data_IF_382364164558
#
_entry.id   IF_382364164558
#
_cell.length_a   1.000
_cell.length_b   1.000
_cell.length_c   1.000
_cell.angle_alpha   90.00
_cell.angle_beta   90.00
_cell.angle_gamma   90.00
#
_symmetry.space_group_name_H-M   'P 1'
#
loop_
_entity.id
_entity.type
_entity.pdbx_description
1 polymer ?
#
# COMPACT_ATOMS: atom_id res chain seq x y z
N UNK A 1 -43.53 30.07 -0.65
CA UNK A 1 -42.72 29.51 -1.39
C UNK A 1 -41.73 28.62 -0.68
N UNK A 2 -42.35 27.09 -1.29
CA UNK A 2 -41.58 26.25 -0.92
C UNK A 2 -40.25 26.20 -0.98
N UNK A 3 -39.15 25.37 -0.53
CA UNK A 3 -37.64 25.45 -0.88
C UNK A 3 -38.07 24.29 -1.28
N UNK A 4 -37.72 23.91 -2.43
CA UNK A 4 -37.45 22.35 -3.15
C UNK A 4 -36.10 22.18 -2.58
N UNK A 5 -35.70 21.53 -1.34
CA UNK A 5 -34.28 20.66 -0.93
C UNK A 5 -34.37 19.95 -2.25
N UNK A 6 -32.82 19.83 -2.81
CA UNK A 6 -32.14 18.52 -3.40
C UNK A 6 -32.30 17.45 -2.60
N UNK A 7 -32.43 16.34 -3.35
CA UNK A 7 -32.56 14.87 -2.12
C UNK A 7 -30.99 15.12 -1.58
N UNK A 8 -31.31 14.60 -0.39
CA UNK A 8 -29.52 13.86 0.21
C UNK A 8 -28.55 13.21 -0.74
N UNK A 9 -27.67 13.65 -1.10
CA UNK A 9 -26.86 12.51 -1.31
C UNK A 9 -26.36 11.55 -0.55
N UNK A 10 -26.90 10.34 -1.23
CA UNK A 10 -26.95 9.24 0.08
C UNK A 10 -25.19 8.74 -0.39
N UNK A 11 -24.85 9.14 0.63
CA UNK A 11 -23.09 8.25 0.52
C UNK A 11 -23.58 7.08 -0.41
N UNK A 12 -22.29 6.75 -1.19
CA UNK A 12 -22.15 5.57 -2.18
C UNK A 12 -21.99 4.21 -0.97
N UNK A 13 -22.71 3.85 -0.98
CA UNK A 13 -22.73 2.18 -0.10
C UNK A 13 -21.19 1.61 -0.14
N UNK A 14 -20.56 1.44 1.24
CA UNK A 14 -19.23 0.96 1.09
C UNK A 14 -19.44 -0.02 0.82
N UNK A 15 -20.38 -1.08 1.34
CA UNK A 15 -20.77 -2.68 1.33
C UNK A 15 -20.68 -2.79 -0.04
N UNK A 16 -20.61 -2.36 -0.77
CA UNK A 16 -20.91 -3.16 -2.48
C UNK A 16 -19.02 -3.05 -2.73
N UNK A 17 -18.71 -1.80 -2.56
CA UNK A 17 -16.92 -1.89 -2.75
C UNK A 17 -16.47 -2.72 -2.01
N UNK A 18 -16.25 -3.19 -0.77
CA UNK A 18 -15.83 -3.56 0.19
C UNK A 18 -15.73 -5.47 -0.17
N UNK A 19 -16.95 -5.45 -1.09
CA UNK A 19 -17.64 -7.02 -1.50
C UNK A 19 -16.71 -7.17 -2.57
N UNK A 20 -17.09 -5.90 -3.90
CA UNK A 20 -15.88 -6.14 -5.13
C UNK A 20 -14.18 -6.15 -5.01
N UNK A 21 -14.00 -5.88 -3.64
CA UNK A 21 -12.40 -5.68 -3.04
C UNK A 21 -12.14 -7.04 -2.82
N UNK A 22 -13.16 -7.57 -2.05
CA UNK A 22 -13.11 -8.84 -1.61
C UNK A 22 -13.21 -10.12 -2.31
N UNK A 23 -13.83 -9.98 -3.68
CA UNK A 23 -13.84 -10.92 -4.84
C UNK A 23 -12.78 -10.75 -5.81
N UNK A 24 -12.18 -9.70 -5.79
CA UNK A 24 -10.47 -9.18 -6.34
C UNK A 24 -10.01 -9.76 -6.01
N UNK A 25 -9.63 -9.68 -4.51
CA UNK A 25 -8.30 -10.33 -3.84
C UNK A 25 -8.93 -12.12 -4.03
N UNK A 26 -9.74 -12.56 -3.83
CA UNK A 26 -9.89 -14.07 -4.36
C UNK A 26 -9.85 -14.32 -5.91
N UNK A 27 -10.31 -13.71 -6.74
CA UNK A 27 -9.67 -14.10 -8.15
C UNK A 27 -8.49 -14.02 -8.36
N UNK A 28 -7.44 -12.71 -7.52
CA UNK A 28 -6.28 -12.49 -7.73
C UNK A 28 -5.38 -14.25 -7.40
N UNK A 29 -5.75 -14.28 -6.01
CA UNK A 29 -5.54 -15.82 -5.47
C UNK A 29 -5.51 -16.97 -6.72
N UNK A 30 -7.05 -16.82 -7.27
CA UNK A 30 -7.34 -18.08 -8.23
C UNK A 30 -6.27 -17.87 -9.05
N UNK A 31 -6.01 -16.95 -9.47
CA UNK A 31 -5.07 -16.91 -11.23
C UNK A 31 -3.99 -17.17 -10.61
N UNK A 32 -3.10 -17.30 -9.25
CA UNK A 32 -2.06 -17.33 -8.91
C UNK A 32 -1.72 -19.29 -8.71
N UNK A 33 -2.96 -19.81 -8.44
CA UNK A 33 -2.86 -21.72 -8.49
C UNK A 33 -3.07 -21.53 -9.74
N UNK A 34 -2.76 -23.03 -9.99
CA UNK A 34 -2.63 -23.55 -10.92
C UNK A 34 -4.29 -23.61 -11.77
N UNK A 35 -5.21 -23.24 -12.41
CA UNK A 35 -5.83 -23.50 -12.20
C UNK A 35 -6.64 -23.21 -13.98
N UNK A 36 -8.05 -24.06 -14.49
CA UNK A 36 -8.29 -24.43 -15.24
C UNK A 36 -8.45 -23.09 -16.37
N UNK A 37 -8.27 -22.88 -17.29
CA UNK A 37 -8.33 -22.28 -18.36
C UNK A 37 -9.89 -21.22 -18.08
N UNK A 38 -10.99 -21.86 -18.31
CA UNK A 38 -12.18 -21.42 -17.56
C UNK A 38 -12.09 -20.60 -16.62
N UNK A 39 -11.33 -21.69 -15.30
CA UNK A 39 -11.78 -20.55 -13.64
C UNK A 39 -10.79 -19.27 -14.12
N UNK A 40 -9.28 -19.41 -14.94
CA UNK A 40 -8.58 -18.26 -14.88
C UNK A 40 -9.45 -17.49 -16.01
N UNK A 41 -10.31 -17.40 -17.10
CA UNK A 41 -11.35 -16.35 -17.35
C UNK A 41 -12.48 -15.54 -16.64
N UNK A 42 -12.84 -16.46 -15.99
CA UNK A 42 -13.93 -16.17 -14.67
C UNK A 42 -13.05 -15.03 -13.53
N UNK A 43 -11.92 -15.58 -13.24
CA UNK A 43 -11.45 -14.68 -11.88
C UNK A 43 -11.03 -13.17 -12.75
N UNK A 44 -10.19 -13.60 -14.16
CA UNK A 44 -10.07 -12.01 -14.91
C UNK A 44 -11.32 -11.43 -15.35
N UNK A 45 -12.63 -11.74 -15.35
CA UNK A 45 -13.71 -11.45 -15.38
C UNK A 45 -14.10 -10.96 -13.81
N UNK A 46 -14.05 -10.89 -13.47
CA UNK A 46 -14.04 -10.62 -11.92
C UNK A 46 -13.64 -9.45 -11.46
N UNK A 47 -12.19 -9.65 -11.87
CA UNK A 47 -10.81 -8.45 -12.03
C UNK A 47 -11.26 -7.34 -12.63
N UNK A 48 -11.85 -7.06 -13.69
CA UNK A 48 -12.58 -6.08 -14.10
C UNK A 48 -13.84 -5.68 -13.92
N UNK A 49 -14.66 -6.30 -13.42
CA UNK A 49 -15.83 -6.37 -13.02
C UNK A 49 -15.51 -5.12 -11.70
N UNK A 50 -14.37 -5.57 -10.31
CA UNK A 50 -14.21 -4.49 -9.55
C UNK A 50 -13.73 -3.67 -9.87
N UNK A 51 -12.54 -3.45 -10.90
CA UNK A 51 -12.43 -2.06 -11.35
C UNK A 51 -13.26 -1.32 -11.56
N UNK A 52 -14.29 -1.64 -12.23
CA UNK A 52 -14.95 -0.91 -12.81
C UNK A 52 -15.96 -0.13 -11.67
N UNK A 53 -16.00 -0.69 -10.95
CA UNK A 53 -16.89 -0.69 -9.22
C UNK A 53 -16.29 0.31 -8.33
N UNK A 54 -15.04 -0.13 -8.45
CA UNK A 54 -13.82 0.82 -7.81
C UNK A 54 -13.68 2.68 -8.83
N UNK A 55 -13.65 2.52 -10.04
CA UNK A 55 -13.46 3.52 -10.99
C UNK A 55 -14.87 4.27 -10.99
N UNK A 56 -16.16 3.66 -10.59
CA UNK A 56 -17.61 4.19 -10.34
C UNK A 56 -17.58 4.72 -9.30
N UNK A 57 -17.32 4.15 -8.07
CA UNK A 57 -16.98 4.57 -7.20
C UNK A 57 -16.11 5.95 -6.68
N UNK A 58 -15.00 5.80 -7.36
CA UNK A 58 -14.23 7.04 -7.29
C UNK A 58 -15.02 8.27 -8.13
N UNK A 59 -15.43 8.07 -9.26
CA UNK A 59 -16.38 9.14 -10.45
C UNK A 59 -17.48 10.19 -9.37
N UNK A 60 -18.08 9.07 -8.38
CA UNK A 60 -19.01 9.58 -7.58
C UNK A 60 -18.44 10.54 -6.37
N UNK A 61 -17.53 9.85 -6.00
CA UNK A 61 -16.51 11.11 -4.75
C UNK A 61 -16.09 11.88 -5.80
N UNK A 62 -15.57 12.59 -7.47
CA UNK A 62 -15.06 13.04 -7.68
C UNK A 62 -15.92 14.46 -8.11
N UNK A 63 -17.21 13.89 -8.31
CA UNK A 63 -18.63 14.71 -8.98
C UNK A 63 -18.79 16.41 -7.62
N UNK A 64 -18.33 17.09 -8.09
CA UNK A 64 -18.10 18.29 -7.65
C UNK A 64 -19.93 18.61 -6.84
N UNK A 65 -19.92 18.65 -5.60
CA UNK A 65 -21.06 19.24 -5.24
C UNK A 65 -21.72 20.57 -6.18
N UNK A 66 -22.81 20.09 -6.17
CA UNK A 66 -23.29 20.72 -7.05
C UNK A 66 -23.84 22.77 -6.25
N UNK A 67 -22.42 23.17 -6.14
CA UNK A 67 -22.40 24.43 -5.90
C UNK A 67 -23.50 25.26 -7.01
N UNK A 68 -24.78 26.23 -7.01
CA UNK A 68 -24.89 26.64 -7.34
C UNK A 68 -24.43 27.98 -8.28
N UNK A 69 -24.32 27.78 -9.16
CA UNK A 69 -23.50 28.75 -10.07
C UNK A 69 -24.23 30.05 -10.24
N UNK A 70 -23.64 30.79 -9.45
CA UNK A 70 -23.79 32.20 -9.65
C UNK A 70 -22.61 32.97 -8.68
N UNK A 71 -21.25 33.12 -8.93
CA UNK A 71 -20.26 33.80 -9.09
C UNK A 71 -19.29 34.03 -10.25
N UNK A 72 -19.68 34.49 -11.46
CA UNK A 72 -18.47 34.44 -12.13
C UNK A 72 -17.61 35.58 -11.69
N UNK A 73 -16.59 35.14 -10.79
CA UNK A 73 -15.27 35.49 -10.66
C UNK A 73 -14.17 35.24 -11.11
N UNK A 74 -13.70 36.17 -12.18
CA UNK A 74 -12.39 35.05 -12.50
C UNK A 74 -11.51 35.63 -11.58
N UNK A 75 -11.15 34.14 -10.76
CA UNK A 75 -9.90 34.23 -9.23
C UNK A 75 -8.43 34.26 -10.29
N UNK A 76 -7.76 35.59 -9.72
CA UNK A 76 -6.61 35.61 -11.45
C UNK A 76 -5.37 34.70 -10.74
N UNK A 77 -5.05 34.33 -11.68
CA UNK A 77 -3.59 33.31 -12.14
C UNK A 77 -2.55 33.56 -10.91
N UNK A 78 -3.10 33.05 -9.93
CA UNK A 78 -2.27 33.26 -8.60
C UNK A 78 -1.29 32.41 -8.49
N UNK A 79 -0.34 31.98 -9.95
CA UNK A 79 0.88 31.76 -10.32
C UNK A 79 1.87 32.49 -9.44
N UNK A 80 2.55 32.26 -8.42
CA UNK A 80 3.34 33.01 -7.47
C UNK A 80 3.50 32.89 -6.01
N UNK A 81 2.39 31.77 -5.23
CA UNK A 81 2.50 32.05 -3.78
C UNK A 81 2.85 30.70 -3.00
N UNK A 82 3.52 29.39 -4.01
CA UNK A 82 3.61 28.37 -2.89
C UNK A 82 5.06 28.02 -3.48
N UNK A 83 6.05 29.10 -4.24
CA UNK A 83 7.05 29.27 -4.55
C UNK A 83 7.91 29.49 -3.22
N UNK A 84 7.93 30.58 -3.13
CA UNK A 84 8.42 31.06 -1.32
C UNK A 84 8.14 29.74 -0.17
N UNK A 85 7.20 29.57 0.10
CA UNK A 85 7.13 27.88 0.95
C UNK A 85 8.57 26.62 0.74
N UNK A 86 8.50 26.43 -0.50
CA UNK A 86 8.95 25.22 -1.15
C UNK A 86 10.37 25.61 -1.18
N UNK A 87 10.64 26.79 -1.80
CA UNK A 87 12.08 27.58 -1.64
C UNK A 87 12.50 27.87 -0.09
N UNK A 88 12.26 27.96 1.00
CA UNK A 88 12.04 27.63 2.39
C UNK A 88 12.47 26.21 3.01
N UNK A 89 11.85 25.49 2.96
CA UNK A 89 11.98 23.84 2.78
C UNK A 89 13.47 23.17 2.38
N UNK A 90 13.19 23.77 1.25
CA UNK A 90 14.69 23.05 0.30
C UNK A 90 16.00 23.89 0.84
N UNK A 91 15.93 25.11 0.94
CA UNK A 91 17.45 25.51 1.85
C UNK A 91 17.43 25.45 3.24
N UNK A 92 16.16 25.04 3.69
CA UNK A 92 16.25 24.19 5.01
C UNK A 92 17.11 22.65 5.05
N UNK A 93 16.85 22.03 4.19
CA UNK A 93 17.62 20.68 3.82
C UNK A 93 18.43 20.82 3.40
N UNK A 94 18.73 21.80 2.52
CA UNK A 94 20.35 21.89 2.17
C UNK A 94 21.52 23.00 3.37
N UNK A 95 21.01 23.44 3.82
CA UNK A 95 21.31 24.06 5.76
C UNK A 95 21.69 22.76 6.23
N UNK A 96 20.57 21.56 6.31
CA UNK A 96 21.16 20.06 7.13
C UNK A 96 22.28 20.18 6.77
N UNK A 97 22.54 19.96 5.44
CA UNK A 97 22.98 18.74 4.81
C UNK A 97 24.97 19.30 4.75
N UNK A 98 24.54 20.92 5.14
CA UNK A 98 26.19 22.03 4.56
C UNK A 98 26.31 21.91 6.56
N UNK A 99 25.68 21.60 7.36
CA UNK A 99 26.17 21.99 8.66
C UNK A 99 26.70 20.64 8.84
N UNK A 100 28.15 20.08 8.52
CA UNK A 100 28.72 18.59 8.55
C UNK A 100 28.69 18.79 10.14
N UNK A 101 28.76 17.57 10.20
CA UNK A 101 28.45 17.09 11.59
C UNK A 101 30.19 17.50 12.23
N UNK A 102 30.10 18.44 12.86
CA UNK A 102 31.24 18.30 13.62
C UNK A 102 31.52 18.00 15.29
N UNK A 103 30.23 17.65 15.29
CA UNK A 103 30.49 16.99 16.73
C UNK A 103 29.75 15.76 16.16
N UNK A 104 31.00 14.87 16.65
CA UNK A 104 31.60 12.91 16.61
C UNK A 104 30.19 12.41 16.87
N UNK A 105 29.92 12.13 15.55
CA UNK A 105 28.32 11.44 15.80
C UNK A 105 28.71 10.14 16.25
N UNK A 106 27.18 9.81 16.89
CA UNK A 106 27.12 8.48 17.22
C UNK A 106 27.42 7.47 16.52
N UNK A 107 28.04 6.58 16.58
CA UNK A 107 28.15 5.68 15.37
C UNK A 107 26.45 5.19 15.47
N UNK A 108 26.33 5.16 13.92
CA UNK A 108 24.78 4.85 13.07
C UNK A 108 24.69 3.32 13.64
N UNK A 109 23.75 2.92 14.09
CA UNK A 109 23.48 1.50 14.18
C UNK A 109 23.56 0.30 13.01
N UNK A 110 24.34 -0.30 12.52
CA UNK A 110 23.88 -1.14 11.82
C UNK A 110 22.68 -1.30 10.84
N UNK A 111 22.18 -0.55 9.83
CA UNK A 111 21.48 -0.89 9.44
C UNK A 111 20.71 -2.46 9.13
N UNK A 112 20.52 -3.18 9.98
CA UNK A 112 19.40 -4.66 9.99
C UNK A 112 19.51 -4.32 8.41
N UNK A 113 20.09 -5.36 8.02
CA UNK A 113 19.77 -6.54 6.74
C UNK A 113 18.15 -6.57 6.91
N UNK A 114 17.24 -6.27 6.88
CA UNK A 114 15.54 -6.73 6.63
C UNK A 114 16.11 -8.52 5.66
N UNK A 115 15.80 -9.33 6.38
CA UNK A 115 16.83 -10.64 5.64
C UNK A 115 16.27 -10.49 4.20
N UNK A 116 16.85 -11.40 3.69
CA UNK A 116 16.50 -12.25 2.76
C UNK A 116 14.85 -12.36 2.24
N UNK A 117 14.19 -11.69 1.51
CA UNK A 117 12.90 -12.08 1.36
C UNK A 117 12.48 -13.43 0.56
N UNK A 118 12.34 -14.42 0.95
CA UNK A 118 12.76 -15.81 0.68
C UNK A 118 11.60 -15.48 -0.60
N UNK A 119 11.75 -14.78 -1.70
CA UNK A 119 11.12 -15.38 -3.16
C UNK A 119 11.41 -16.43 -3.04
N UNK A 120 10.07 -17.52 -3.56
CA UNK A 120 10.15 -18.98 -3.43
C UNK A 120 10.54 -19.40 -4.93
N UNK A 121 12.19 -20.41 -4.88
CA UNK A 121 11.99 -21.23 -5.74
C UNK A 121 11.75 -22.22 -5.05
N UNK A 122 10.64 -22.98 -5.35
CA UNK A 122 10.11 -24.02 -5.31
C UNK A 122 10.98 -24.90 -6.22
N UNK A 123 11.78 -26.02 -5.92
CA UNK A 123 12.34 -27.58 -6.64
C UNK A 123 11.32 -28.46 -5.37
N UNK A 124 9.83 -29.15 -5.62
CA UNK A 124 9.87 -29.98 -4.99
C UNK A 124 10.84 -31.60 -5.27
N UNK A 125 10.19 -32.68 -4.24
CA UNK A 125 9.22 -32.94 -4.08
C UNK A 125 8.97 -33.10 -2.23
N UNK A 126 7.71 -33.57 -2.05
CA UNK A 126 7.23 -34.87 -1.35
C UNK A 126 7.93 -34.95 -0.07
N UNK A 127 6.74 -35.61 0.90
CA UNK A 127 6.38 -35.98 2.38
C UNK A 127 6.20 -35.08 3.73
N UNK A 128 4.97 -34.82 3.52
CA UNK A 128 3.97 -34.25 4.76
C UNK A 128 5.19 -34.82 5.94
N UNK A 129 5.52 -33.74 6.79
CA UNK A 129 5.67 -34.00 8.18
C UNK A 129 5.42 -32.82 9.10
N UNK A 130 4.67 -32.08 9.42
CA UNK A 130 4.38 -31.38 10.54
C UNK A 130 6.12 -30.84 11.08
N UNK A 131 6.91 -30.51 11.42
CA UNK A 131 7.69 -30.08 11.60
C UNK A 131 7.80 -29.96 13.29
N UNK A 132 7.44 -30.99 13.89
CA UNK A 132 7.68 -30.74 15.74
C UNK A 132 8.99 -29.95 15.73
N UNK A 133 8.79 -29.06 16.38
CA UNK A 133 9.58 -28.30 16.75
C UNK A 133 10.71 -28.18 17.99
N UNK A 134 11.29 -29.91 17.64
CA UNK A 134 11.95 -30.45 18.60
C UNK A 134 13.30 -28.75 19.20
N UNK A 135 12.39 -28.42 20.51
CA UNK A 135 13.07 -26.91 21.00
C UNK A 135 14.62 -27.34 21.25
N UNK A 136 14.74 -28.68 22.30
CA UNK A 136 15.91 -28.97 22.20
C UNK A 136 16.95 -29.40 21.02
N UNK A 137 16.63 -29.86 20.34
CA UNK A 137 17.67 -30.05 18.92
C UNK A 137 18.09 -28.00 18.48
N UNK A 138 17.42 -27.43 18.43
CA UNK A 138 17.70 -26.07 18.15
C UNK A 138 17.85 -25.26 18.82
N UNK A 139 17.87 -25.97 20.41
CA UNK A 139 18.93 -25.14 21.31
C UNK A 139 19.97 -25.61 21.30
N UNK A 140 20.67 -26.44 21.10
CA UNK A 140 21.85 -26.99 20.98
C UNK A 140 22.66 -26.84 19.83
N UNK A 141 21.91 -26.61 18.59
CA UNK A 141 22.46 -25.60 17.57
C UNK A 141 22.73 -24.51 17.37
N UNK A 142 22.00 -23.39 18.36
CA UNK A 142 22.26 -22.55 19.11
C UNK A 142 23.49 -22.11 19.84
N UNK A 143 23.54 -23.32 20.38
CA UNK A 143 24.78 -23.46 20.99
C UNK A 143 26.23 -23.78 20.94
N UNK A 144 26.11 -24.71 19.76
CA UNK A 144 26.84 -24.87 19.26
C UNK A 144 27.52 -23.74 18.05
N UNK A 145 27.00 -23.02 17.26
CA UNK A 145 26.98 -21.75 16.79
C UNK A 145 27.81 -21.05 17.74
N UNK A 146 26.93 -20.30 19.15
CA UNK A 146 28.08 -19.59 20.10
C UNK A 146 29.03 -20.09 20.06
N UNK A 147 29.93 -21.36 20.34
CA UNK A 147 30.82 -21.53 20.57
C UNK A 147 31.71 -22.04 19.46
N UNK A 148 31.29 -21.57 17.84
CA UNK A 148 32.07 -21.83 16.84
C UNK A 148 32.41 -20.08 16.54
N UNK A 149 31.76 -19.37 16.97
CA UNK A 149 32.44 -17.55 17.13
C UNK A 149 33.02 -17.38 18.48
N UNK A 150 33.23 -17.69 19.63
CA UNK A 150 33.86 -17.68 20.69
C UNK A 150 34.82 -17.96 21.23
N UNK A 151 35.33 -19.17 20.20
CA UNK A 151 36.38 -20.38 20.76
C UNK A 151 37.86 -19.22 20.67
#
# INVERSE_FOLDING_TARGET
>A
MELDLPPPRQAPPLTDLATAIRLAAEAAAALSAPSSSSAAAAAAATLRDAHAAIGSFLSRLDAPAAVPSDNDQPMADGGEAAEPMIGEVEDGLRECALQGNKRRKRPVPPSWPLGPRSSGACVGPEATAEPVLDVQRRRGAAMDLLLQFHA
#
